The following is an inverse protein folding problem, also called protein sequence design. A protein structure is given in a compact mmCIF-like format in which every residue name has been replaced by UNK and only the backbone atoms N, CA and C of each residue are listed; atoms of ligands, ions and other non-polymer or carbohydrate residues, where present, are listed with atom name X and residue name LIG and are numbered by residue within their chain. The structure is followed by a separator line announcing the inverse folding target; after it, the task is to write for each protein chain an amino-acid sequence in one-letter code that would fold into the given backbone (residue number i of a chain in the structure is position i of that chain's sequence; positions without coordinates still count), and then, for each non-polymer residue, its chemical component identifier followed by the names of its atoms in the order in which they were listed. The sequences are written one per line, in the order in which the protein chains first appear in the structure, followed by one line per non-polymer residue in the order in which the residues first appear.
data_IF_897882491181
#
_entry.id   IF_897882491181
#
_cell.length_a   1.000
_cell.length_b   1.000
_cell.length_c   1.000
_cell.angle_alpha   90.00
_cell.angle_beta   90.00
_cell.angle_gamma   90.00
#
_symmetry.space_group_name_H-M   'P 1'
#
loop_
_entity.id
_entity.type
_entity.pdbx_description
1 polymer ?
#
# COMPACT_ATOMS: atom_id res chain seq x y z
N UNK A 1 14.65 -7.75 1.34
CA UNK A 1 13.72 -8.46 1.16
C UNK A 1 12.66 -7.03 1.65
N UNK A 2 11.57 -6.73 1.12
CA UNK A 2 10.52 -5.79 2.17
C UNK A 2 9.07 -7.13 1.68
N UNK A 3 9.29 -7.13 3.30
CA UNK A 3 7.31 -8.10 3.93
C UNK A 3 6.43 -6.74 3.63
N UNK A 4 5.27 -6.88 2.88
CA UNK A 4 4.16 -5.80 2.47
C UNK A 4 2.99 -6.43 3.15
N UNK A 5 2.32 -5.53 4.42
CA UNK A 5 0.82 -6.04 4.58
C UNK A 5 -0.08 -5.13 4.70
N UNK A 6 -1.18 -5.06 3.83
CA UNK A 6 -2.38 -4.54 3.37
C UNK A 6 -3.53 -4.62 4.57
N UNK A 7 -3.51 -3.54 4.55
CA UNK A 7 -4.66 -3.42 5.82
C UNK A 7 -6.26 -2.67 5.33
N UNK A 8 -6.84 -2.95 4.82
CA UNK A 8 -8.21 -2.21 4.11
C UNK A 8 -9.67 -1.81 5.27
N UNK A 9 -10.18 -0.75 5.13
CA UNK A 9 -10.50 -0.47 6.17
C UNK A 9 -10.24 0.09 7.75
N UNK A 10 -8.60 0.45 7.99
CA UNK A 10 -8.27 0.53 8.76
C UNK A 10 -8.60 1.18 9.80
N UNK A 11 -8.04 1.48 11.24
CA UNK A 11 -9.16 2.08 12.22
C UNK A 11 -8.55 3.64 12.18
N UNK A 12 -7.49 3.93 11.00
CA UNK A 12 -6.67 4.79 10.80
C UNK A 12 -7.81 6.13 10.30
N UNK A 13 -9.04 6.11 9.89
CA UNK A 13 -10.27 6.93 9.81
C UNK A 13 -10.51 7.56 11.15
N UNK A 14 -10.47 6.72 12.69
CA UNK A 14 -10.34 7.68 13.71
C UNK A 14 -9.03 8.71 13.88
N UNK A 15 -7.98 8.63 13.93
CA UNK A 15 -6.84 8.55 13.74
C UNK A 15 -6.10 10.23 12.50
N UNK A 16 -6.96 10.21 11.47
CA UNK A 16 -6.89 11.61 10.41
C UNK A 16 -7.68 11.80 10.99
N UNK A 17 -8.89 11.99 11.70
CA UNK A 17 -10.10 12.73 12.00
C UNK A 17 -8.91 13.96 12.69
N UNK A 18 -8.21 13.79 13.36
CA UNK A 18 -7.64 14.95 14.45
C UNK A 18 -6.33 15.81 13.35
N UNK A 19 -5.64 15.12 12.30
CA UNK A 19 -4.57 15.40 11.38
C UNK A 19 -5.13 15.59 10.06
N UNK A 20 -5.54 16.66 9.89
CA UNK A 20 -5.42 17.51 8.59
C UNK A 20 -4.50 17.97 7.53
N UNK A 21 -4.09 17.06 6.65
CA UNK A 21 -2.86 17.13 6.18
C UNK A 21 -3.68 17.30 4.74
N UNK A 22 -3.21 18.49 3.79
CA UNK A 22 -3.60 19.27 2.49
C UNK A 22 -4.65 19.02 2.13
N UNK A 23 -5.68 19.64 2.70
CA UNK A 23 -7.17 20.00 2.51
C UNK A 23 -7.90 18.49 1.70
N UNK A 24 -7.73 17.20 1.78
CA UNK A 24 -8.30 16.08 1.71
C UNK A 24 -8.43 16.07 3.22
N UNK A 25 -9.61 15.30 2.98
CA UNK A 25 -10.74 14.96 3.92
C UNK A 25 -10.33 13.86 4.57
N UNK A 26 -10.03 13.20 5.92
CA UNK A 26 -8.92 12.09 6.27
C UNK A 26 -10.29 10.78 5.88
N UNK A 27 -11.13 10.78 5.31
CA UNK A 27 -12.31 9.65 5.51
C UNK A 27 -12.07 9.16 3.18
N UNK A 28 -11.30 9.57 2.80
CA UNK A 28 -10.67 9.02 1.49
C UNK A 28 -10.03 8.15 1.55
N UNK A 29 -8.81 7.84 2.48
CA UNK A 29 -7.79 6.81 2.50
C UNK A 29 -8.72 5.67 3.69
N UNK A 30 -8.88 4.54 3.02
CA UNK A 30 -9.66 3.41 2.99
C UNK A 30 -8.47 2.14 3.46
N UNK A 31 -7.23 2.26 2.19
CA UNK A 31 -6.37 1.36 2.44
C UNK A 31 -5.04 2.02 3.22
N UNK A 32 -4.00 0.64 4.05
CA UNK A 32 -2.66 1.26 4.41
C UNK A 32 -2.19 -0.09 3.93
N UNK A 33 -0.87 0.37 3.83
CA UNK A 33 0.31 -0.66 3.76
C UNK A 33 1.22 -0.65 4.99
N UNK A 34 1.33 -1.84 5.83
CA UNK A 34 2.75 -1.93 6.85
C UNK A 34 3.77 -2.36 5.85
N UNK A 35 4.78 -1.78 4.92
CA UNK A 35 6.34 -2.13 4.53
C UNK A 35 7.24 -2.15 5.64
N UNK A 36 7.68 -3.63 6.02
CA UNK A 36 9.07 -3.87 6.73
C UNK A 36 9.91 -4.61 5.76
N UNK A 37 11.35 -3.57 6.14
CA UNK A 37 12.52 -4.15 5.32
C UNK A 37 12.73 -5.54 6.44
N UNK A 38 12.69 -6.68 5.48
CA UNK A 38 13.61 -7.61 6.53
C UNK A 38 14.87 -8.07 5.95
N UNK A 39 15.63 -6.97 5.24
CA UNK A 39 16.61 -7.46 4.98
C UNK A 39 17.78 -7.17 5.15
N UNK A 40 18.98 -6.98 5.14
CA UNK A 40 19.98 -7.22 5.72
C UNK A 40 20.88 -5.50 5.23
N UNK A 41 20.28 -5.05 4.53
CA UNK A 41 20.74 -3.68 3.54
C UNK A 41 19.35 -2.91 3.99
N UNK A 42 20.00 -1.55 4.04
CA UNK A 42 18.51 -0.42 3.28
C UNK A 42 18.20 -0.25 2.25
N UNK A 43 16.71 -0.30 2.30
CA UNK A 43 15.87 -0.68 0.72
C UNK A 43 14.91 0.72 0.70
N UNK A 44 15.36 1.58 -0.24
CA UNK A 44 14.59 2.97 -1.10
C UNK A 44 13.57 2.26 -1.83
N UNK A 45 11.77 2.87 -0.99
CA UNK A 45 11.29 2.26 -1.48
C UNK A 45 10.43 3.80 -2.29
N UNK A 46 10.21 3.76 -3.13
CA UNK A 46 9.37 5.09 -3.62
C UNK A 46 7.68 4.92 -2.84
N UNK A 47 7.07 5.79 -3.32
CA UNK A 47 5.35 6.11 -2.59
C UNK A 47 4.42 5.71 -3.92
N UNK A 48 5.26 4.84 -4.40
CA UNK A 48 3.98 3.86 -5.29
C UNK A 48 3.94 2.23 -4.93
N UNK A 49 3.11 1.85 -5.69
CA UNK A 49 2.54 0.50 -5.94
C UNK A 49 1.76 -0.01 -7.14
N UNK A 50 1.62 -1.67 -7.35
CA UNK A 50 0.87 -1.89 -8.40
C UNK A 50 0.07 -2.52 -8.15
N UNK A 51 -1.06 -2.89 -8.27
CA UNK A 51 -2.08 -3.57 -8.17
C UNK A 51 -2.19 -4.60 -9.37
N UNK A 52 -2.29 -5.98 -8.97
CA UNK A 52 -2.61 -6.63 -10.09
C UNK A 52 -3.77 -8.09 -9.96
N UNK A 53 -4.32 -8.30 -11.38
CA UNK A 53 -5.50 -9.28 -11.11
C UNK A 53 -5.73 -9.41 -12.25
N UNK A 54 -7.03 -10.30 -12.73
CA UNK A 54 -7.62 -10.76 -14.10
C UNK A 54 -7.48 -9.81 -15.26
N UNK A 55 -7.66 -8.23 -14.81
CA UNK A 55 -7.45 -7.15 -15.70
C UNK A 55 -6.13 -7.01 -15.95
N UNK A 56 -5.12 -7.54 -15.30
CA UNK A 56 -4.05 -6.66 -15.73
C UNK A 56 -3.38 -5.65 -14.46
N UNK A 57 -2.31 -5.13 -14.51
CA UNK A 57 -1.73 -4.05 -13.68
C UNK A 57 -2.16 -2.97 -13.73
N UNK A 58 -2.49 -2.08 -12.71
CA UNK A 58 -2.83 -0.82 -12.31
C UNK A 58 -1.75 0.10 -11.46
N UNK A 59 -0.95 0.64 -11.53
CA UNK A 59 -0.41 1.37 -10.81
C UNK A 59 -1.14 2.59 -9.95
N UNK A 60 -0.62 2.46 -8.58
CA UNK A 60 -0.92 3.70 -7.54
C UNK A 60 -0.23 3.89 -7.24
N UNK A 61 0.03 5.76 -7.58
CA UNK A 61 1.10 6.63 -7.32
C UNK A 61 0.43 7.49 -6.33
N UNK A 62 -0.45 7.48 -6.08
CA UNK A 62 -0.77 8.67 -5.09
C UNK A 62 -0.65 8.26 -3.05
N UNK A 63 0.44 7.25 -3.27
CA UNK A 63 1.03 6.63 -1.77
C UNK A 63 1.37 8.02 -1.08
N UNK A 64 0.62 7.90 0.04
CA UNK A 64 1.05 9.31 1.16
C UNK A 64 2.24 8.05 2.45
N UNK A 65 3.02 8.92 3.19
CA UNK A 65 3.51 10.07 2.86
C UNK A 65 4.35 10.06 1.37
N UNK A 66 4.38 11.44 0.33
CA UNK A 66 4.63 10.98 -0.82
C UNK A 66 6.34 11.09 -1.39
N UNK A 67 6.99 10.72 -2.27
CA UNK A 67 8.00 10.53 -2.58
C UNK A 67 9.20 9.07 -2.16
N UNK A 68 10.30 9.14 -1.79
CA UNK A 68 10.92 8.14 -2.18
C UNK A 68 11.75 7.80 -0.74
N UNK A 69 11.77 6.65 0.52
CA UNK A 69 11.54 6.77 1.62
C UNK A 69 12.71 5.68 1.92
N UNK A 70 13.96 5.95 2.50
CA UNK A 70 14.91 4.63 3.51
C UNK A 70 14.56 4.08 4.91
N UNK A 71 14.58 2.96 3.98
CA UNK A 71 14.08 1.96 4.65
C UNK A 71 15.14 1.03 5.77
N UNK A 72 15.55 1.20 6.78
CA UNK A 72 16.60 0.26 7.64
C UNK A 72 16.66 -0.88 7.67
N UNK A 73 17.31 -2.20 7.97
CA UNK A 73 16.98 -3.26 8.48
C UNK A 73 16.20 -3.62 9.78
N UNK A 74 15.05 -4.39 9.62
CA UNK A 74 13.89 -3.91 10.67
C UNK A 74 12.97 -2.65 10.57
N UNK A 75 12.99 -1.62 9.87
CA UNK A 75 12.22 -1.07 9.77
C UNK A 75 11.08 -1.24 9.31
N UNK A 76 9.89 -0.41 9.75
CA UNK A 76 8.49 -0.32 9.09
C UNK A 76 8.24 0.89 8.88
N UNK A 77 7.56 1.06 7.56
CA UNK A 77 6.99 2.30 7.62
C UNK A 77 5.41 1.98 6.95
N UNK A 78 4.46 2.76 7.21
CA UNK A 78 3.03 2.81 7.03
C UNK A 78 2.93 3.74 5.51
N UNK A 79 2.29 3.25 4.40
CA UNK A 79 1.58 3.83 3.20
C UNK A 79 0.19 4.12 3.22
N UNK A 80 -0.18 5.24 2.90
CA UNK A 80 -2.11 5.00 3.04
C UNK A 80 -2.04 5.73 1.13
N UNK A 81 -3.39 5.23 0.87
CA UNK A 81 -4.20 5.70 -0.40
C UNK A 81 -5.56 5.93 -0.18
N UNK A 82 -6.53 6.32 -0.72
CA UNK A 82 -7.81 5.88 -1.40
C UNK A 82 -7.66 5.17 -2.36
N UNK A 83 -8.92 3.82 -2.08
CA UNK A 83 -8.85 2.50 -3.15
C UNK A 83 -9.99 2.54 -3.40
N UNK A 84 -10.72 1.76 -4.54
CA UNK A 84 -11.40 1.34 -4.97
C UNK A 84 -11.46 -0.06 -4.35
N UNK A 85 -12.79 -0.23 -3.37
CA UNK A 85 -13.24 -1.14 -3.24
C UNK A 85 -12.79 -2.23 -4.04
N UNK A 86 -13.66 -2.29 -5.09
CA UNK A 86 -14.06 -3.19 -6.46
C UNK A 86 -12.79 -3.28 -6.86
N UNK A 87 -11.93 -2.45 -7.07
CA UNK A 87 -10.59 -2.59 -7.93
C UNK A 87 -9.69 -3.49 -6.19
N UNK A 88 -9.57 -3.59 -5.77
CA UNK A 88 -9.20 -4.51 -4.35
C UNK A 88 -9.91 -5.66 -4.48
N UNK A 89 -10.96 -5.88 -4.44
CA UNK A 89 -11.37 -7.43 -4.60
C UNK A 89 -11.29 -7.86 -5.90
N UNK A 90 -11.12 -7.58 -6.39
CA UNK A 90 -10.52 -7.75 -8.02
C UNK A 90 -9.14 -8.38 -8.16
N UNK A 91 -8.34 -7.32 -7.49
CA UNK A 91 -7.14 -7.44 -7.02
C UNK A 91 -6.61 -8.78 -6.19
N UNK A 92 -5.69 -9.70 -7.06
CA UNK A 92 -5.00 -11.01 -6.66
C UNK A 92 -3.46 -10.28 -5.48
N UNK A 93 -2.87 -9.42 -6.09
CA UNK A 93 -1.51 -9.11 -5.43
C UNK A 93 -1.31 -7.29 -4.87
N UNK A 94 -1.04 -6.58 -4.70
CA UNK A 94 0.11 -6.01 -4.55
C UNK A 94 1.22 -6.02 -4.28
N UNK A 95 2.02 -5.05 -5.61
CA UNK A 95 3.64 -4.93 -5.50
C UNK A 95 4.22 -3.65 -5.62
N UNK A 96 5.35 -3.51 -4.58
CA UNK A 96 6.03 -2.57 -4.43
C UNK A 96 7.64 -2.69 -4.77
N UNK A 97 7.72 -1.79 -5.31
CA UNK A 97 9.52 -1.34 -6.14
C UNK A 97 9.98 -0.90 -5.23
N UNK A 98 11.17 -1.17 -5.17
CA UNK A 98 12.73 -0.32 -4.58
C UNK A 98 13.13 0.47 -5.88
N UNK A 99 14.45 1.32 -5.30
CA UNK A 99 14.63 2.72 -6.61
C UNK A 99 15.43 1.67 -7.74
N UNK A 100 16.07 0.35 -7.14
CA UNK A 100 16.58 -0.28 -8.26
C UNK A 100 15.41 -1.31 -9.47
N UNK A 101 14.11 -1.18 -8.79
CA UNK A 101 13.49 -1.87 -10.11
C UNK A 101 12.82 -3.49 -9.12
N UNK A 102 13.70 -3.74 -8.05
CA UNK A 102 13.18 -4.82 -7.72
C UNK A 102 11.69 -4.99 -7.01
N UNK A 103 11.24 -5.65 -7.60
CA UNK A 103 9.73 -6.13 -7.03
C UNK A 103 8.84 -7.08 -5.64
N UNK A 104 8.29 -6.60 -4.92
CA UNK A 104 8.12 -7.31 -3.83
C UNK A 104 6.61 -7.16 -3.79
N UNK A 105 5.90 -8.71 -4.24
CA UNK A 105 4.75 -8.90 -4.19
C UNK A 105 3.90 -9.48 -3.02
N UNK A 106 2.92 -8.88 -2.63
CA UNK A 106 2.34 -9.48 -1.13
C UNK A 106 0.74 -9.98 -2.17
N UNK A 107 -0.28 -11.00 -1.22
CA UNK A 107 -1.27 -11.44 -1.84
C UNK A 107 -2.16 -10.30 -1.21
N UNK A 108 -2.95 -9.65 -1.45
CA UNK A 108 -4.23 -8.92 -1.04
C UNK A 108 -5.23 -9.34 0.12
N UNK A 109 -5.15 -10.78 -0.06
CA UNK A 109 -6.58 -11.17 0.56
C UNK A 109 -7.83 -10.64 0.49
N UNK A 110 -7.94 -10.02 -0.36
CA UNK A 110 -8.97 -9.32 -0.56
C UNK A 110 -10.25 -10.96 -0.94
N UNK A 111 -11.19 -10.90 -0.34
CA UNK A 111 -12.31 -11.89 -0.40
C UNK A 111 -13.20 -11.57 -1.74
N UNK A 112 -13.20 -12.07 -2.80
CA UNK A 112 -14.31 -11.78 -3.78
C UNK A 112 -15.69 -12.32 -3.69
N UNK A 113 -16.41 -11.39 -3.58
CA UNK A 113 -18.10 -11.85 -3.64
C UNK A 113 -18.21 -13.35 -4.09
N UNK A 114 -19.05 -14.08 -3.39
CA UNK A 114 -19.12 -14.85 -4.41
C UNK A 114 -20.34 -14.81 -5.33
N UNK A 115 -19.97 -15.20 -6.53
CA UNK A 115 -20.88 -15.38 -7.60
C UNK A 115 -22.40 -16.09 -7.14
N UNK A 116 -23.21 -15.25 -7.42
CA UNK A 116 -24.88 -16.13 -6.96
C UNK A 116 -24.90 -16.76 -8.50
#
# INVERSE_FOLDING_TARGET
MLSVKPIMNSCVEAIFGFKTCCGLRAFDQNLEFLVTNQGPATVRVPSRCDLRGDWGSHGVEALMPHGVHALAPGQTMAFYCAMDEQLWLRSDEVVFFDDQGNQYACPTGARRPAED
#
